data_IF_884745058822
#
_entry.id   IF_884745058822
#
_cell.length_a   1.000
_cell.length_b   1.000
_cell.length_c   1.000
_cell.angle_alpha   90.00
_cell.angle_beta   90.00
_cell.angle_gamma   90.00
#
_symmetry.space_group_name_H-M   'P 1'
#
loop_
_entity.id
_entity.type
_entity.pdbx_description
1 polymer ?
#
# COMPACT_ATOMS: atom_id res chain seq x y z
N UNK A 1 4.38 -7.93 -10.59
CA UNK A 1 5.01 -8.96 -9.79
C UNK A 1 5.98 -9.62 -10.73
N UNK A 2 6.18 -9.90 -12.19
CA UNK A 2 6.74 -10.53 -12.47
C UNK A 2 8.59 -9.43 -12.48
N UNK A 3 8.00 -8.52 -13.22
CA UNK A 3 9.54 -7.33 -13.43
C UNK A 3 10.30 -7.20 -11.82
N UNK A 4 9.37 -7.28 -10.98
CA UNK A 4 10.35 -7.00 -9.60
C UNK A 4 11.26 -8.51 -9.39
N UNK A 5 10.53 -9.48 -9.59
CA UNK A 5 11.59 -10.99 -8.93
C UNK A 5 12.97 -10.61 -10.23
N UNK A 6 12.37 -10.35 -11.94
CA UNK A 6 13.74 -10.26 -13.11
C UNK A 6 14.22 -8.96 -12.60
N UNK A 7 14.35 -7.74 -12.25
CA UNK A 7 15.12 -7.25 -11.76
C UNK A 7 15.92 -7.37 -10.15
N UNK A 8 15.60 -8.20 -9.67
CA UNK A 8 16.25 -8.53 -8.06
C UNK A 8 16.92 -9.42 -9.30
N UNK A 9 17.16 -10.33 -9.77
CA UNK A 9 18.00 -11.50 -10.83
C UNK A 9 19.02 -10.34 -11.81
N UNK A 10 18.66 -9.35 -12.39
CA UNK A 10 19.39 -8.63 -13.23
C UNK A 10 20.46 -7.82 -12.61
N UNK A 11 19.82 -6.95 -11.85
CA UNK A 11 20.45 -6.01 -10.88
C UNK A 11 21.16 -5.80 -9.35
N UNK A 12 21.23 -7.10 -9.41
CA UNK A 12 21.71 -7.71 -8.11
C UNK A 12 22.79 -6.98 -7.80
N UNK A 13 23.57 -6.44 -8.67
CA UNK A 13 25.37 -5.50 -8.35
C UNK A 13 25.06 -4.19 -8.44
N UNK A 14 23.81 -3.37 -8.68
CA UNK A 14 23.54 -2.17 -8.71
C UNK A 14 23.65 -1.02 -7.51
N UNK A 15 23.91 -0.13 -7.02
CA UNK A 15 23.22 0.54 -6.29
C UNK A 15 22.11 1.06 -5.55
N UNK A 16 21.69 0.94 -6.93
CA UNK A 16 19.52 1.29 -7.38
C UNK A 16 18.84 -0.11 -6.59
N UNK A 17 19.85 -1.69 -7.15
CA UNK A 17 19.20 -3.07 -6.43
C UNK A 17 19.67 -3.41 -4.57
N UNK A 18 20.71 -2.51 -4.15
CA UNK A 18 20.71 -2.71 -2.88
C UNK A 18 19.92 -1.25 -2.08
N UNK A 19 19.79 -0.59 -2.59
CA UNK A 19 18.73 0.57 -2.15
C UNK A 19 17.27 -0.35 -2.11
N UNK A 20 16.95 -0.71 -3.14
CA UNK A 20 15.74 -1.38 -3.53
C UNK A 20 15.30 -2.78 -2.37
N UNK A 21 16.54 -3.17 -2.05
CA UNK A 21 16.81 -4.20 -1.27
C UNK A 21 16.34 -3.68 0.31
N UNK A 22 16.93 -2.45 0.71
CA UNK A 22 16.71 -2.19 2.02
C UNK A 22 15.29 -2.95 2.15
N UNK A 23 15.34 -2.99 3.92
CA UNK A 23 14.59 -3.83 4.79
C UNK A 23 12.80 -2.34 4.91
N UNK A 24 13.58 -1.10 5.44
CA UNK A 24 12.54 -0.62 5.26
C UNK A 24 11.71 -0.32 4.32
N UNK A 25 12.23 -0.55 2.76
CA UNK A 25 11.40 0.26 1.90
C UNK A 25 10.84 -1.00 1.54
N UNK A 26 11.27 -2.24 1.19
CA UNK A 26 10.56 -3.44 1.13
C UNK A 26 9.28 -3.83 1.72
N UNK A 27 9.55 -3.14 3.64
CA UNK A 27 8.64 -2.76 4.62
C UNK A 27 7.31 -2.23 4.06
N UNK A 28 7.82 -0.87 3.76
CA UNK A 28 7.16 0.41 2.99
C UNK A 28 5.80 -0.43 1.84
N UNK A 29 6.71 -0.73 0.93
CA UNK A 29 5.79 -1.70 0.04
C UNK A 29 5.17 -2.81 0.15
N UNK A 30 4.95 -3.72 1.76
CA UNK A 30 4.43 -4.34 2.22
C UNK A 30 3.42 -3.63 2.84
N UNK A 31 3.06 -2.30 3.68
CA UNK A 31 2.37 -1.47 3.81
C UNK A 31 1.36 -1.41 3.04
N UNK A 32 1.96 -0.33 1.81
CA UNK A 32 1.08 -0.07 0.42
C UNK A 32 0.43 -1.35 -0.21
N UNK A 33 0.91 -2.65 -0.56
CA UNK A 33 0.07 -3.46 -1.21
C UNK A 33 -1.19 -4.12 0.02
N UNK A 34 -0.43 -4.04 1.69
CA UNK A 34 -1.63 -4.66 2.17
C UNK A 34 -3.04 -3.42 2.28
N UNK A 35 -2.12 -2.39 2.30
CA UNK A 35 -3.44 -0.89 2.43
C UNK A 35 -5.02 -1.39 0.96
N UNK A 36 -3.89 -1.59 0.26
CA UNK A 36 -4.47 -1.62 -1.59
C UNK A 36 -5.54 -3.02 -1.29
N UNK A 37 -4.99 -4.09 -0.58
CA UNK A 37 -5.86 -5.08 -0.53
C UNK A 37 -6.96 -5.20 0.04
N UNK A 38 -6.59 -4.41 1.48
CA UNK A 38 -7.75 -4.02 2.25
C UNK A 38 -8.86 -3.17 1.92
N UNK A 39 -8.78 -1.85 1.27
CA UNK A 39 -9.41 -0.91 0.86
C UNK A 39 -10.13 -1.70 -0.36
N UNK A 40 -10.04 -2.01 -1.54
CA UNK A 40 -10.23 -2.92 -2.19
C UNK A 40 -11.27 -3.95 -1.50
N UNK A 41 -10.79 -5.01 -0.81
CA UNK A 41 -11.95 -5.75 0.15
C UNK A 41 -13.02 -5.36 0.48
N UNK A 42 -12.85 -4.33 1.16
CA UNK A 42 -13.70 -3.87 2.13
C UNK A 42 -14.53 -2.72 1.72
N UNK A 43 -14.26 -1.83 0.82
CA UNK A 43 -14.86 -0.83 0.24
C UNK A 43 -15.25 -0.61 -1.14
N UNK A 44 -14.29 -1.47 -2.14
CA UNK A 44 -14.61 -1.47 -3.71
C UNK A 44 -14.58 -2.60 -3.87
N UNK A 45 -14.82 -3.94 -3.40
CA UNK A 45 -15.50 -5.04 -4.34
C UNK A 45 -16.51 -5.05 -4.19
N UNK A 46 -17.14 -5.35 -5.67
CA UNK A 46 -18.72 -5.16 -6.01
C UNK A 46 -18.74 -4.03 -6.73
N UNK A 47 -18.02 -3.34 -6.97
CA UNK A 47 -18.76 -2.00 -7.16
C UNK A 47 -18.24 -2.27 -9.05
N UNK A 48 -17.48 -2.28 -9.23
CA UNK A 48 -17.24 -2.88 -11.02
C UNK A 48 -17.05 -4.54 -10.74
N UNK A 49 -17.46 -4.98 -11.60
CA UNK A 49 -17.93 -5.98 -11.80
C UNK A 49 -17.03 -6.87 -12.80
N UNK A 50 -15.50 -6.81 -13.20
CA UNK A 50 -14.71 -7.35 -14.25
C UNK A 50 -15.14 -8.25 -14.53
N UNK A 51 -15.09 -8.68 -15.93
CA UNK A 51 -15.50 -9.95 -16.54
C UNK A 51 -14.33 -10.74 -17.19
N UNK A 52 -13.86 -12.05 -17.66
CA UNK A 52 -13.25 -12.76 -18.04
C UNK A 52 -11.92 -12.71 -17.50
N UNK A 53 -10.84 -11.84 -18.62
CA UNK A 53 -9.67 -11.60 -17.99
C UNK A 53 -9.35 -10.83 -17.02
N UNK A 54 -10.44 -9.67 -16.73
CA UNK A 54 -10.03 -8.48 -16.24
C UNK A 54 -10.51 -9.15 -14.71
N UNK A 55 -11.47 -9.97 -14.16
CA UNK A 55 -11.46 -10.13 -13.35
C UNK A 55 -10.49 -11.49 -12.53
N UNK A 56 -9.79 -12.04 -13.53
CA UNK A 56 -8.45 -13.06 -13.05
C UNK A 56 -7.45 -12.21 -12.63
N UNK A 57 -6.92 -10.49 -13.06
CA UNK A 57 -6.18 -10.07 -13.06
C UNK A 57 -6.65 -8.71 -11.49
N UNK A 58 -7.86 -8.79 -11.32
CA UNK A 58 -7.98 -8.12 -10.32
C UNK A 58 -7.90 -8.87 -9.22
N UNK A 59 -8.63 -10.29 -8.96
CA UNK A 59 -7.77 -10.80 -7.93
C UNK A 59 -7.25 -11.25 -7.66
N UNK A 60 -5.94 -11.38 -8.68
CA UNK A 60 -4.68 -11.14 -8.14
C UNK A 60 -3.82 -10.17 -7.81
N UNK A 61 -4.44 -8.60 -8.14
CA UNK A 61 -3.48 -7.72 -7.96
C UNK A 61 -4.15 -7.40 -6.47
N UNK A 62 -5.58 -7.75 -6.08
CA UNK A 62 -6.16 -7.38 -4.69
C UNK A 62 -5.88 -8.32 -3.79
N UNK A 63 -5.88 -9.52 -3.88
CA UNK A 63 -6.50 -10.85 -2.57
C UNK A 63 -4.56 -11.44 -2.92
N UNK A 64 -4.62 -11.56 -4.03
CA UNK A 64 -3.26 -12.98 -3.98
C UNK A 64 -1.91 -12.20 -4.34
N UNK A 65 -1.63 -10.94 -4.78
CA UNK A 65 -0.65 -10.04 -4.33
C UNK A 65 -0.43 -9.69 -2.80
N UNK A 66 -1.04 -8.94 -2.63
CA UNK A 66 -1.04 -8.78 -0.98
C UNK A 66 -0.96 -10.19 -0.26
N UNK A 67 -1.25 -11.35 -0.25
CA UNK A 67 -0.93 -12.80 0.40
C UNK A 67 0.77 -12.90 -0.24
N UNK A 68 0.93 -12.87 -0.83
CA UNK A 68 2.03 -13.23 -1.51
C UNK A 68 2.69 -12.25 -0.68
N UNK A 69 3.29 -11.03 -0.94
CA UNK A 69 3.92 -9.84 -0.48
C UNK A 69 4.09 -9.90 0.81
N UNK A 70 2.96 -10.34 2.02
CA UNK A 70 3.47 -10.31 3.04
C UNK A 70 4.22 -11.95 3.80
N UNK A 71 3.74 -12.77 3.12
CA UNK A 71 4.23 -14.23 3.33
C UNK A 71 5.80 -14.13 3.02
N UNK A 72 6.14 -12.95 1.60
CA UNK A 72 7.26 -12.95 1.52
C UNK A 72 8.23 -11.91 2.53
N UNK A 73 7.43 -11.06 2.92
CA UNK A 73 7.96 -9.97 4.05
C UNK A 73 8.47 -10.82 5.06
N UNK A 74 7.40 -11.87 5.66
CA UNK A 74 7.41 -12.57 6.74
C UNK A 74 8.89 -13.84 7.02
N UNK A 75 9.32 -14.04 5.68
CA UNK A 75 10.19 -15.01 5.38
C UNK A 75 11.26 -14.15 4.88
N UNK A 76 11.58 -13.51 4.48
CA UNK A 76 12.81 -13.15 3.34
C UNK A 76 13.55 -11.85 3.34
N UNK A 77 12.71 -11.01 4.24
CA UNK A 77 13.61 -9.77 4.87
C UNK A 77 13.79 -9.14 5.98
N UNK A 78 15.16 -8.95 5.90
CA UNK A 78 15.76 -8.81 7.56
C UNK A 78 15.01 -7.53 8.28
N UNK A 79 14.41 -7.78 9.33
CA UNK A 79 14.01 -6.89 10.21
C UNK A 79 14.70 -6.07 11.25
N UNK A 80 16.05 -6.02 11.16
CA UNK A 80 16.59 -5.19 12.22
C UNK A 80 16.73 -3.87 12.43
N UNK A 81 16.81 -3.44 11.42
CA UNK A 81 17.33 -2.11 11.12
C UNK A 81 15.71 -0.87 10.93
N UNK A 82 14.34 -2.05 10.99
CA UNK A 82 13.14 -0.98 11.38
C UNK A 82 12.97 0.31 12.39
N UNK A 83 12.93 1.32 11.94
CA UNK A 83 12.66 2.08 12.94
C UNK A 83 11.34 3.02 13.40
N UNK A 84 10.84 3.07 13.97
CA UNK A 84 9.27 3.37 14.32
C UNK A 84 8.52 5.09 13.58
N UNK A 85 9.92 5.74 13.12
CA UNK A 85 10.19 7.09 12.88
C UNK A 85 10.00 6.91 11.22
N UNK A 86 10.50 5.44 10.72
CA UNK A 86 9.92 5.35 9.40
C UNK A 86 8.73 5.16 9.07
N UNK A 87 7.90 5.13 10.12
CA UNK A 87 6.26 5.08 9.67
C UNK A 87 5.71 6.07 8.88
N UNK A 88 5.83 7.34 9.82
CA UNK A 88 5.64 8.53 9.43
C UNK A 88 6.55 9.20 7.83
N UNK A 89 7.64 8.87 7.62
CA UNK A 89 7.82 9.04 6.13
C UNK A 89 7.13 8.07 5.15
N UNK A 90 7.02 6.83 5.82
CA UNK A 90 5.76 6.11 4.57
C UNK A 90 5.19 6.79 4.53
N UNK A 91 4.09 7.52 5.33
CA UNK A 91 2.75 8.14 4.83
C UNK A 91 3.19 9.84 3.86
N UNK A 92 4.24 9.91 3.64
CA UNK A 92 4.32 10.98 2.75
C UNK A 92 3.72 10.35 1.45
N UNK A 93 4.16 9.73 0.73
CA UNK A 93 3.18 9.30 -0.44
C UNK A 93 1.94 9.00 -0.16
N UNK A 94 1.08 8.10 0.89
CA UNK A 94 -0.19 8.26 0.48
C UNK A 94 -1.26 9.43 0.44
N UNK A 95 -0.23 10.37 1.56
CA UNK A 95 -0.71 12.01 1.97
C UNK A 95 -0.57 12.85 0.47
N UNK A 96 0.74 12.34 -0.13
CA UNK A 96 0.82 12.94 -1.14
C UNK A 96 -0.57 12.71 -2.58
N UNK A 97 -0.44 11.32 -2.37
CA UNK A 97 -1.93 10.89 -3.35
C UNK A 97 -2.75 11.59 -2.84
N UNK A 98 -3.19 11.66 -1.79
CA UNK A 98 -4.87 12.43 -1.44
C UNK A 98 -4.87 13.60 -1.80
N UNK A 99 -3.77 14.22 -1.68
CA UNK A 99 -3.93 15.93 -1.98
C UNK A 99 -4.04 15.67 -3.52
N UNK A 100 -3.07 15.45 -4.08
CA UNK A 100 -3.09 15.08 -5.94
C UNK A 100 -4.92 14.58 -6.14
N UNK A 101 -5.49 14.26 -5.70
CA UNK A 101 -6.79 13.04 -5.66
C UNK A 101 -7.83 14.09 -5.55
N UNK A 102 -7.64 14.90 -4.08
CA UNK A 102 -8.56 15.96 -3.65
C UNK A 102 -8.47 17.45 -5.18
N UNK A 103 -7.30 17.51 -5.22
CA UNK A 103 -7.26 18.88 -6.27
C UNK A 103 -7.60 18.38 -7.75
N UNK A 104 -7.55 16.91 -8.02
CA UNK A 104 -7.61 16.87 -9.18
C UNK A 104 -9.32 17.04 -9.35
N UNK A 105 -9.63 16.11 -7.99
CA UNK A 105 -11.22 16.03 -8.30
C UNK A 105 -11.95 17.31 -7.82
N UNK A 106 -11.34 18.24 -7.32
CA UNK A 106 -12.04 19.29 -7.20
C UNK A 106 -11.91 20.13 -8.43
N UNK A 107 -11.20 20.45 -9.45
CA UNK A 107 -11.08 20.50 -10.85
C UNK A 107 -12.25 20.10 -11.72
N UNK A 108 -12.64 18.95 -11.91
CA UNK A 108 -13.29 17.89 -13.06
C UNK A 108 -14.35 17.14 -12.01
N UNK A 109 -14.32 17.91 -10.85
CA UNK A 109 -15.40 17.29 -9.87
C UNK A 109 -15.77 15.53 -10.13
N UNK A 110 -14.89 14.76 -10.36
CA UNK A 110 -15.00 13.60 -10.27
C UNK A 110 -13.53 12.60 -9.31
N UNK A 111 -14.12 12.24 -8.59
CA UNK A 111 -13.26 11.31 -7.65
C UNK A 111 -12.89 9.81 -8.28
N UNK A 112 -11.53 9.08 -8.18
CA UNK A 112 -11.60 7.82 -8.57
C UNK A 112 -12.40 6.60 -7.43
N UNK A 113 -12.13 7.49 -6.49
CA UNK A 113 -12.75 6.81 -5.28
C UNK A 113 -14.44 7.16 -4.38
N UNK A 114 -15.32 6.26 -4.42
CA UNK A 114 -16.49 6.65 -4.18
C UNK A 114 -16.13 7.12 -2.44
N UNK A 115 -15.36 6.52 -1.94
CA UNK A 115 -15.18 6.97 -0.21
C UNK A 115 -14.42 8.07 0.34
N UNK A 116 -13.97 9.09 -0.83
CA UNK A 116 -13.48 10.44 -0.71
C UNK A 116 -14.31 11.16 -2.05
N UNK A 117 -15.25 10.80 -2.42
CA UNK A 117 -15.87 11.70 -3.42
C UNK A 117 -16.85 12.49 -2.09
N UNK A 118 -16.45 13.97 -2.53
CA UNK A 118 -16.94 15.27 -1.81
C UNK A 118 -18.42 15.44 -2.80
N UNK A 119 -18.66 14.90 -3.96
CA UNK A 119 -19.31 15.72 -4.59
C UNK A 119 -21.22 14.69 -3.97
N UNK A 120 -20.52 13.57 -3.74
CA UNK A 120 -21.87 12.74 -3.30
C UNK A 120 -21.30 12.64 -2.09
N UNK A 121 -20.56 12.69 -0.85
CA UNK A 121 -20.66 12.93 0.29
C UNK A 121 -20.42 13.91 1.37
N UNK A 122 -20.48 15.31 0.22
CA UNK A 122 -19.92 16.03 1.23
C UNK A 122 -18.79 16.10 1.71
N UNK A 123 -17.83 17.22 2.25
CA UNK A 123 -16.42 17.61 2.75
C UNK A 123 -16.55 16.66 4.04
N UNK A 124 -17.19 16.99 5.40
CA UNK A 124 -17.21 16.21 6.47
C UNK A 124 -16.59 14.32 6.35
N UNK A 125 -17.85 14.24 5.33
CA UNK A 125 -17.84 12.81 5.45
C UNK A 125 -16.57 11.96 4.63
N UNK A 126 -16.18 12.89 3.28
CA UNK A 126 -15.32 12.22 2.91
C UNK A 126 -13.75 12.85 3.55
N UNK A 127 -13.33 14.06 4.18
CA UNK A 127 -12.45 13.86 5.16
C UNK A 127 -12.10 13.19 6.08
N UNK A 128 -13.15 12.66 6.52
CA UNK A 128 -13.42 11.34 7.81
C UNK A 128 -12.86 10.60 7.18
N UNK A 129 -13.25 9.95 6.16
CA UNK A 129 -12.88 8.84 5.54
C UNK A 129 -11.25 8.79 4.66
N UNK A 130 -10.49 9.93 4.35
CA UNK A 130 -9.54 10.20 3.80
C UNK A 130 -8.74 9.89 5.46
N UNK A 131 -8.75 10.77 6.62
CA UNK A 131 -8.53 10.48 7.79
C UNK A 131 -7.90 8.77 8.27
N UNK A 132 -9.46 8.24 7.95
CA UNK A 132 -9.16 6.83 8.36
C UNK A 132 -8.56 5.43 7.33
N UNK A 133 -8.31 6.08 6.34
CA UNK A 133 -6.97 5.83 5.28
C UNK A 133 -5.58 6.02 5.75
N UNK A 134 -5.47 7.15 6.46
CA UNK A 134 -4.15 7.41 6.64
C UNK A 134 -3.91 7.10 7.86
N UNK A 135 -4.85 6.90 9.03
CA UNK A 135 -4.77 5.75 10.16
C UNK A 135 -4.28 4.41 9.76
N UNK A 136 -5.32 3.77 8.65
CA UNK A 136 -5.17 2.39 8.64
C UNK A 136 -3.64 2.46 7.74
N UNK A 137 -2.77 3.52 7.05
CA UNK A 137 -1.18 3.41 6.85
C UNK A 137 -0.25 3.43 7.68
N UNK A 138 -0.80 4.07 8.72
CA UNK A 138 0.07 4.36 9.94
C UNK A 138 0.20 3.09 11.32
N UNK A 139 -1.31 2.71 11.21
CA UNK A 139 -1.56 1.25 12.30
C UNK A 139 -0.77 0.39 11.48
N UNK A 140 -0.91 0.06 10.07
CA UNK A 140 -0.14 -1.29 9.72
C UNK A 140 1.06 -1.01 9.83
N UNK A 141 1.92 0.12 9.34
CA UNK A 141 3.06 0.28 9.41
C UNK A 141 3.76 0.18 10.75
N UNK A 142 3.04 0.71 12.15
CA UNK A 142 3.70 0.16 12.74
C UNK A 142 3.57 -1.15 13.43
N UNK A 143 2.00 -1.49 13.05
CA UNK A 143 2.15 -3.41 13.19
C UNK A 143 3.38 -4.31 12.43
N UNK A 144 3.39 -3.77 11.58
CA UNK A 144 4.69 -4.05 10.54
C UNK A 144 6.05 -4.13 10.92
N UNK A 145 6.29 -2.76 11.91
CA UNK A 145 7.95 -2.37 11.97
C UNK A 145 7.85 -2.99 13.54
N UNK A 146 6.71 -3.49 14.02
CA UNK A 146 6.66 -4.06 15.44
C UNK A 146 6.66 -5.61 15.60
N UNK A 147 6.20 -6.50 14.38
CA UNK A 147 6.43 -7.90 14.13
C UNK A 147 7.68 -8.11 13.48
N UNK A 148 8.39 -7.36 12.79
CA UNK A 148 9.70 -7.21 12.60
C UNK A 148 10.63 -7.10 13.73
N UNK A 149 10.43 -6.37 14.70
CA UNK A 149 11.53 -5.92 15.84
C UNK A 149 11.37 -7.44 16.87
N UNK A 150 10.18 -8.26 16.32
CA UNK A 150 9.58 -9.08 17.36
C UNK A 150 10.56 -10.56 16.31
N UNK A 151 10.25 -10.66 15.57
CA UNK A 151 11.16 -11.64 14.39
C UNK A 151 12.25 -11.70 14.71
N UNK A 152 13.43 -10.52 14.81
CA UNK A 152 14.48 -9.94 14.45
C UNK A 152 14.84 -10.35 16.32
N UNK A 153 14.50 -10.48 17.11
CA UNK A 153 15.14 -10.76 18.58
C UNK A 153 15.29 -12.36 18.68
N UNK A 154 15.11 -12.98 17.88
CA UNK A 154 15.14 -14.79 17.89
C UNK A 154 16.53 -14.82 16.61
#
# INVERSE_FOLDING_TARGET
MGICFLSLWLFRNQKVGKFFAKSSIITALTVYILVVGLIYNLLLRGLVLPTGWARVADELLHVVSPIIFLTFWIFFVEKINLKYSSAFNWLSYPMAYIIFVVIRGHFIHQYPYPFINVVNLGYPKAILNAFFCVVLFWLLSILLIWMGKKTAKH
#
